data_IF_757632643316
#
_entry.id   IF_757632643316
#
_cell.length_a   1.000
_cell.length_b   1.000
_cell.length_c   1.000
_cell.angle_alpha   90.00
_cell.angle_beta   90.00
_cell.angle_gamma   90.00
#
_symmetry.space_group_name_H-M   'P 1'
#
loop_
_entity.id
_entity.type
_entity.pdbx_description
1 polymer ?
#
# COMPACT_ATOMS: atom_id res chain seq x y z
N UNK A 1 63.53 3.29 -9.16
CA UNK A 1 63.81 2.95 -7.68
C UNK A 1 62.22 3.31 -7.52
N UNK A 2 61.80 1.74 -7.10
CA UNK A 2 61.42 0.80 -6.02
C UNK A 2 60.41 1.13 -4.79
N UNK A 3 59.05 0.96 -4.68
CA UNK A 3 58.63 0.69 -3.87
C UNK A 3 58.42 1.96 -2.57
N UNK A 4 57.58 1.78 -1.97
CA UNK A 4 56.79 0.69 -0.83
C UNK A 4 55.24 0.41 -1.09
N UNK A 5 54.82 -0.59 -0.95
CA UNK A 5 53.37 -1.00 -1.27
C UNK A 5 53.16 -1.12 0.20
N UNK A 6 51.90 -1.15 0.73
CA UNK A 6 51.08 -1.74 1.95
C UNK A 6 51.36 -1.43 3.13
N UNK A 7 50.19 -0.89 3.82
CA UNK A 7 49.12 -2.04 4.80
C UNK A 7 47.79 -1.50 5.29
N UNK A 8 46.74 -2.22 4.53
CA UNK A 8 46.31 -3.40 5.38
C UNK A 8 45.83 -2.65 7.02
N UNK A 9 44.69 -3.03 7.30
CA UNK A 9 43.19 -4.19 7.15
C UNK A 9 42.40 -3.67 7.98
N UNK A 10 41.01 -3.33 7.35
CA UNK A 10 39.81 -4.22 8.54
C UNK A 10 39.41 -3.27 9.90
N UNK A 11 38.61 -2.73 9.83
CA UNK A 11 37.48 -3.81 10.99
C UNK A 11 35.79 -2.36 10.98
N UNK A 12 35.08 -3.33 10.55
CA UNK A 12 33.50 -2.79 10.99
C UNK A 12 32.83 -1.07 10.72
N UNK A 13 32.08 -1.32 9.98
CA UNK A 13 30.71 -0.46 9.97
C UNK A 13 29.73 -1.77 10.13
N UNK A 14 29.17 -2.58 11.11
CA UNK A 14 28.29 -3.43 11.26
C UNK A 14 27.00 -3.24 9.76
N UNK A 15 26.78 -4.40 9.24
CA UNK A 15 26.19 -4.74 8.68
C UNK A 15 24.67 -4.92 9.36
N UNK A 16 24.17 -3.76 10.41
CA UNK A 16 23.16 -2.75 10.52
C UNK A 16 22.25 -2.07 9.50
N UNK A 17 21.86 -3.02 8.56
CA UNK A 17 20.68 -2.33 8.01
C UNK A 17 19.98 -3.42 6.93
N UNK A 18 19.06 -3.77 8.33
CA UNK A 18 17.56 -4.01 7.77
C UNK A 18 16.67 -2.63 7.32
N UNK A 19 17.11 -2.49 5.90
CA UNK A 19 16.55 -1.62 5.12
C UNK A 19 15.91 -1.64 4.99
N UNK A 20 14.71 -0.77 6.06
CA UNK A 20 13.93 -0.10 6.02
C UNK A 20 13.20 0.52 4.85
N UNK A 21 13.05 0.08 4.08
CA UNK A 21 13.09 0.46 2.58
C UNK A 21 11.53 1.58 2.63
N UNK A 22 12.00 2.69 3.10
CA UNK A 22 11.35 3.96 3.26
C UNK A 22 11.17 4.29 1.90
N UNK A 23 9.66 3.95 1.00
CA UNK A 23 9.69 4.54 -0.28
C UNK A 23 10.42 5.75 -0.58
N UNK A 24 11.39 5.85 -1.62
CA UNK A 24 11.76 7.50 -1.67
C UNK A 24 10.25 8.17 -2.54
N UNK A 25 10.24 9.67 -1.94
CA UNK A 25 9.12 11.13 -1.93
C UNK A 25 9.15 10.96 -3.26
N UNK A 26 9.98 10.84 -4.29
CA UNK A 26 8.83 10.62 -5.81
C UNK A 26 8.32 9.18 -6.16
N UNK A 27 8.09 7.94 -5.98
CA UNK A 27 8.08 6.82 -5.66
C UNK A 27 6.25 6.60 -5.20
N UNK A 28 6.63 7.56 -3.95
CA UNK A 28 5.43 8.10 -3.06
C UNK A 28 4.27 9.07 -4.09
N UNK A 29 5.23 10.09 -4.76
CA UNK A 29 4.21 11.09 -4.93
C UNK A 29 3.57 10.19 -6.51
N UNK A 30 4.33 9.63 -7.26
CA UNK A 30 3.73 8.99 -8.24
C UNK A 30 2.89 7.50 -7.85
N UNK A 31 2.45 7.35 -7.07
CA UNK A 31 1.63 5.80 -6.35
C UNK A 31 0.37 6.61 -5.73
N UNK A 32 0.66 8.14 -5.59
CA UNK A 32 -0.62 8.80 -4.79
C UNK A 32 -1.25 9.52 -6.23
N UNK A 33 -0.88 9.54 -6.94
CA UNK A 33 -1.24 10.18 -8.15
C UNK A 33 -1.89 9.22 -9.31
N UNK A 34 -1.28 7.69 -8.93
CA UNK A 34 -2.02 6.44 -9.75
C UNK A 34 -3.33 6.33 -8.77
N UNK A 35 -3.72 5.96 -7.58
CA UNK A 35 -4.48 6.22 -6.47
C UNK A 35 -5.49 7.18 -7.30
N UNK A 36 -5.36 8.29 -7.49
CA UNK A 36 -6.06 9.53 -7.58
C UNK A 36 -6.77 9.19 -8.98
N UNK A 37 -5.81 8.80 -9.98
CA UNK A 37 -6.24 8.86 -11.28
C UNK A 37 -7.34 7.69 -11.42
N UNK A 38 -6.90 6.38 -10.41
CA UNK A 38 -7.75 5.34 -10.10
C UNK A 38 -9.22 5.24 -9.77
N UNK A 39 -8.94 6.70 -8.69
CA UNK A 39 -10.61 7.34 -7.94
C UNK A 39 -11.35 8.36 -9.41
N UNK A 40 -10.56 8.82 -9.70
CA UNK A 40 -11.11 8.99 -10.83
C UNK A 40 -12.23 9.15 -12.21
N UNK A 41 -11.73 7.59 -12.49
CA UNK A 41 -11.88 6.77 -13.80
C UNK A 41 -13.30 6.04 -12.91
N UNK A 42 -13.03 5.56 -11.27
CA UNK A 42 -14.04 4.81 -10.96
C UNK A 42 -15.23 5.84 -10.82
N UNK A 43 -15.37 7.61 -10.62
CA UNK A 43 -16.50 8.11 -10.46
C UNK A 43 -17.04 8.37 -11.69
N UNK A 44 -16.45 8.56 -13.14
CA UNK A 44 -16.27 8.86 -14.07
C UNK A 44 -17.08 7.49 -14.94
N UNK A 45 -17.21 6.20 -13.81
CA UNK A 45 -17.70 4.86 -14.27
C UNK A 45 -17.19 4.23 -15.45
N UNK A 46 -16.09 4.43 -15.15
CA UNK A 46 -15.04 3.68 -16.51
C UNK A 46 -14.54 2.56 -16.07
N UNK A 47 -14.16 2.39 -14.80
CA UNK A 47 -14.02 1.27 -14.04
C UNK A 47 -15.25 1.02 -13.01
N UNK A 48 -15.29 -0.36 -12.56
CA UNK A 48 -16.36 -1.08 -11.35
C UNK A 48 -15.60 -0.56 -10.31
N UNK A 49 -16.42 -0.77 -9.09
CA UNK A 49 -15.89 -0.91 -8.02
C UNK A 49 -14.84 -1.82 -7.49
N UNK A 50 -15.31 -3.00 -8.00
CA UNK A 50 -14.20 -4.10 -7.91
C UNK A 50 -12.91 -4.03 -8.82
N UNK A 51 -13.05 -3.21 -9.75
CA UNK A 51 -11.64 -3.12 -10.77
C UNK A 51 -11.02 -1.80 -9.77
N UNK A 52 -11.70 -1.73 -9.42
CA UNK A 52 -11.10 -0.17 -8.47
C UNK A 52 -10.35 -0.81 -7.22
N UNK A 53 -11.12 -1.61 -6.83
CA UNK A 53 -10.50 -1.99 -5.18
C UNK A 53 -9.54 -2.97 -5.47
N UNK A 54 -9.74 -4.04 -6.68
CA UNK A 54 -8.35 -4.67 -6.76
C UNK A 54 -6.91 -4.32 -7.41
N UNK A 55 -7.32 -3.03 -8.57
CA UNK A 55 -6.20 -2.07 -8.99
C UNK A 55 -5.74 -1.69 -7.79
N UNK A 56 -6.15 -0.60 -6.83
CA UNK A 56 -5.54 -0.01 -5.65
C UNK A 56 -5.11 -0.63 -4.58
N UNK A 57 -5.69 -2.13 -4.20
CA UNK A 57 -5.10 -2.68 -3.90
C UNK A 57 -3.88 -3.45 -4.24
N UNK A 58 -3.26 -3.74 -5.24
CA UNK A 58 -2.57 -4.22 -6.31
C UNK A 58 -1.50 -3.32 -6.28
N UNK A 59 -1.96 -1.69 -6.25
CA UNK A 59 -0.58 -1.00 -5.98
C UNK A 59 -0.19 -0.85 -4.96
N UNK A 60 -0.95 -0.75 -3.90
CA UNK A 60 -0.55 -1.01 -2.09
C UNK A 60 0.60 -2.10 -1.87
N UNK A 61 -0.18 -3.19 -2.34
CA UNK A 61 0.99 -4.22 -2.51
C UNK A 61 2.19 -4.34 -3.08
N UNK A 62 2.06 -3.55 -3.88
CA UNK A 62 3.50 -3.31 -4.79
C UNK A 62 4.20 -2.44 -3.92
N UNK A 63 4.27 -1.29 -3.57
CA UNK A 63 4.75 -0.08 -2.60
C UNK A 63 4.99 -0.53 -1.25
N UNK A 64 4.45 -0.99 -0.29
CA UNK A 64 4.18 -1.14 1.06
C UNK A 64 4.39 -2.79 1.47
N UNK A 65 5.04 -3.34 2.60
CA UNK A 65 4.53 -4.79 3.11
C UNK A 65 3.32 -4.24 4.41
N UNK A 66 2.59 -4.73 3.91
CA UNK A 66 1.27 -5.03 4.68
C UNK A 66 0.91 -6.27 5.80
N UNK A 67 0.79 -5.30 7.17
CA UNK A 67 0.49 -6.69 8.40
C UNK A 67 -0.99 -7.56 7.13
N UNK A 68 -1.00 -8.32 7.92
CA UNK A 68 -2.12 -9.53 7.78
C UNK A 68 -3.71 -8.62 7.91
N UNK A 69 -3.99 -7.78 8.76
CA UNK A 69 -4.85 -6.94 9.58
C UNK A 69 -5.12 -5.56 8.12
N UNK A 70 -3.85 -5.42 7.88
CA UNK A 70 -4.55 -4.54 6.29
C UNK A 70 -4.95 -5.48 5.50
N UNK A 71 -4.03 -6.42 4.77
CA UNK A 71 -4.41 -7.48 3.73
C UNK A 71 -5.67 -8.02 4.23
N UNK A 72 -6.05 -8.59 4.92
CA UNK A 72 -7.42 -9.06 5.47
C UNK A 72 -8.78 -7.33 5.20
N UNK A 73 -8.33 -6.14 5.67
CA UNK A 73 -8.89 -5.71 4.98
C UNK A 73 -8.97 -4.90 3.86
N UNK A 74 -8.12 -5.31 2.83
CA UNK A 74 -8.08 -5.03 1.37
C UNK A 74 -9.10 -6.22 0.94
N UNK A 75 -8.79 -7.29 1.19
CA UNK A 75 -9.81 -8.44 1.05
C UNK A 75 -11.05 -7.76 1.00
N UNK A 76 -11.50 -7.47 2.60
CA UNK A 76 -13.01 -7.27 2.64
C UNK A 76 -13.71 -5.80 1.60
N UNK A 77 -12.73 -4.69 1.26
CA UNK A 77 -12.88 -3.72 0.61
C UNK A 77 -13.24 -4.42 -0.91
N UNK A 78 -12.37 -5.53 -1.31
CA UNK A 78 -13.00 -6.01 -2.43
C UNK A 78 -14.52 -6.97 -2.29
N UNK A 79 -14.14 -7.71 -1.49
CA UNK A 79 -15.81 -7.73 -1.25
C UNK A 79 -17.07 -7.10 -1.34
N UNK A 80 -17.07 -6.20 -0.66
CA UNK A 80 -17.61 -4.87 -0.68
C UNK A 80 -17.67 -4.29 -2.17
N UNK A 81 -17.42 -4.12 -2.43
CA UNK A 81 -16.67 -3.30 -4.15
C UNK A 81 -17.64 -4.82 -5.36
N UNK A 82 -17.62 -5.75 -4.77
CA UNK A 82 -18.47 -6.82 -5.65
C UNK A 82 -19.89 -6.49 -5.51
N UNK A 83 -20.09 -6.68 -4.00
CA UNK A 83 -21.81 -6.15 -4.09
C UNK A 83 -22.32 -4.80 -4.45
N UNK A 84 -21.51 -3.66 -4.04
CA UNK A 84 -21.72 -2.37 -5.48
C UNK A 84 -22.26 -3.00 -6.74
N UNK A 85 -21.34 -3.39 -7.66
CA UNK A 85 -21.31 -4.07 -8.78
C UNK A 85 -22.44 -5.01 -8.96
N UNK A 86 -22.76 -5.36 -7.82
CA UNK A 86 -23.48 -6.40 -8.18
C UNK A 86 -25.26 -5.91 -7.90
N UNK A 87 -25.51 -4.51 -7.21
CA UNK A 87 -26.50 -3.90 -6.78
C UNK A 87 -26.68 -4.04 -5.51
N UNK A 88 -26.21 -5.04 -4.55
CA UNK A 88 -26.09 -5.37 -3.28
C UNK A 88 -26.16 -4.91 -2.36
N UNK A 89 -25.67 -3.49 -2.88
CA UNK A 89 -24.74 -2.50 -1.77
C UNK A 89 -24.92 -0.99 -2.60
N UNK A 90 -25.36 -0.31 -1.81
CA UNK A 90 -25.48 1.50 -2.42
C UNK A 90 -23.33 1.98 -1.80
N UNK A 91 -22.97 2.90 -3.56
CA UNK A 91 -21.87 3.49 -2.95
C UNK A 91 -21.54 4.13 -1.78
N UNK A 92 -22.75 4.80 -0.97
CA UNK A 92 -22.56 5.45 0.20
C UNK A 92 -22.67 4.26 1.76
N UNK A 93 -22.72 3.11 1.19
CA UNK A 93 -22.50 1.70 2.10
C UNK A 93 -21.20 1.41 1.74
N UNK A 94 -20.64 1.47 0.72
CA UNK A 94 -19.67 1.21 0.36
C UNK A 94 -18.32 1.89 0.99
N UNK A 95 -18.77 3.27 1.09
CA UNK A 95 -17.60 4.16 1.63
C UNK A 95 -17.79 4.31 3.29
N UNK A 96 -19.40 3.80 3.68
CA UNK A 96 -18.72 3.88 5.08
C UNK A 96 -18.75 2.56 5.91
N UNK A 97 -18.58 1.78 5.10
CA UNK A 97 -18.06 0.39 5.67
C UNK A 97 -16.66 0.05 5.38
N UNK A 98 -16.15 0.68 4.29
CA UNK A 98 -14.43 1.41 4.23
C UNK A 98 -13.99 2.42 5.04
N UNK A 99 -14.79 2.93 5.45
CA UNK A 99 -13.95 3.83 6.56
C UNK A 99 -14.07 3.06 8.16
N UNK A 100 -14.99 2.18 8.40
CA UNK A 100 -14.95 1.67 8.99
C UNK A 100 -14.28 0.23 9.75
N UNK A 101 -13.21 0.01 8.43
CA UNK A 101 -12.80 -1.21 8.52
C UNK A 101 -11.65 -0.12 8.59
N UNK A 102 -11.07 0.72 8.06
CA UNK A 102 -9.91 1.66 7.81
C UNK A 102 -9.68 1.75 9.60
N UNK A 103 -10.47 2.55 10.11
CA UNK A 103 -11.01 2.92 11.72
C UNK A 103 -10.58 1.25 12.39
N UNK A 104 -10.73 0.40 12.43
CA UNK A 104 -10.32 -0.96 13.04
C UNK A 104 -8.85 -1.36 12.82
N UNK A 105 -8.07 -1.11 11.43
CA UNK A 105 -6.94 -1.30 11.24
C UNK A 105 -6.17 -0.11 11.71
N UNK A 106 -6.41 1.35 12.03
CA UNK A 106 -5.54 1.82 12.44
C UNK A 106 -5.80 1.98 14.13
N UNK A 107 -6.65 1.00 14.77
CA UNK A 107 -6.89 1.15 16.09
C UNK A 107 -6.37 -0.07 16.56
N UNK A 108 -5.89 -1.08 15.34
CA UNK A 108 -5.23 -2.50 15.85
C UNK A 108 -4.07 -2.28 16.00
N UNK A 109 -3.30 -0.88 15.56
CA UNK A 109 -1.54 -0.39 15.04
C UNK A 109 -1.78 0.35 16.35
N UNK A 110 -2.49 0.98 16.68
CA UNK A 110 -2.02 1.76 18.09
C UNK A 110 -2.51 1.05 19.51
N UNK A 111 -3.01 -0.07 19.74
CA UNK A 111 -3.04 -0.87 20.63
C UNK A 111 -1.70 -2.24 20.85
N UNK A 112 -0.67 -2.32 19.64
CA UNK A 112 0.19 -3.20 19.74
C UNK A 112 1.47 -2.24 20.06
#
# INVERSE_FOLDING_TARGET
MYRNITAVLIVSISLAACQTATPDPQQTAVFQEDIARLRADRDARRISYTEWAERTGAAVRANVTLSPDQEAAITYRTQLARRVDAGAMTPRQFERESARTLERVRASKQGA
#
